data_IF_425384969356
#
_entry.id   IF_425384969356
#
_cell.length_a   1.000
_cell.length_b   1.000
_cell.length_c   1.000
_cell.angle_alpha   90.00
_cell.angle_beta   90.00
_cell.angle_gamma   90.00
#
_symmetry.space_group_name_H-M   'P 1'
#
loop_
_entity.id
_entity.type
_entity.pdbx_description
1 polymer ?
#
# COMPACT_ATOMS: atom_id res chain seq x y z
N UNK A 1 3.97 0.51 -13.06
CA UNK A 1 4.37 -0.55 -12.94
C UNK A 1 5.18 -0.17 -12.08
N UNK A 2 5.01 -0.96 -10.84
CA UNK A 2 5.45 -0.40 -9.34
C UNK A 2 6.68 -1.46 -9.62
N UNK A 3 7.90 -0.15 -9.26
CA UNK A 3 9.16 -1.04 -9.32
C UNK A 3 9.73 -0.52 -8.00
N UNK A 4 10.75 -1.42 -7.40
CA UNK A 4 11.22 -2.21 -6.00
C UNK A 4 12.80 -2.31 -6.33
N UNK A 5 13.71 -2.09 -5.67
CA UNK A 5 15.18 -1.98 -4.82
C UNK A 5 15.09 -3.20 -4.28
N UNK A 6 15.60 -4.50 -4.48
CA UNK A 6 15.92 -5.96 -3.80
C UNK A 6 16.91 -5.56 -2.57
N UNK A 7 17.07 -4.57 -2.24
CA UNK A 7 17.39 -4.39 -0.45
C UNK A 7 17.84 -5.58 0.74
N UNK A 8 18.47 -5.56 1.66
CA UNK A 8 18.19 -7.01 2.16
C UNK A 8 17.67 -6.37 3.56
N UNK A 9 16.49 -6.41 4.22
CA UNK A 9 15.99 -5.62 5.79
C UNK A 9 15.92 -6.84 6.07
N UNK A 10 16.21 -7.14 7.69
CA UNK A 10 15.90 -8.77 8.33
C UNK A 10 14.76 -8.79 8.68
N UNK A 11 13.53 -9.05 8.32
CA UNK A 11 12.17 -9.42 8.82
C UNK A 11 11.32 -8.11 7.82
N UNK A 12 11.57 -7.76 6.98
CA UNK A 12 10.98 -6.49 6.38
C UNK A 12 10.72 -6.78 4.93
N UNK A 13 11.39 -7.46 4.49
CA UNK A 13 10.80 -7.90 2.78
C UNK A 13 9.54 -8.37 2.25
N UNK A 14 8.88 -9.36 2.98
CA UNK A 14 8.04 -9.68 3.03
C UNK A 14 6.36 -8.75 3.11
N UNK A 15 7.09 -7.59 4.09
CA UNK A 15 6.14 -6.77 4.04
C UNK A 15 6.09 -5.96 2.55
N UNK A 16 7.32 -5.71 2.48
CA UNK A 16 7.72 -4.70 1.20
C UNK A 16 6.54 -5.66 0.07
N UNK A 17 6.95 -6.99 0.07
CA UNK A 17 6.46 -7.24 -1.36
C UNK A 17 4.70 -7.69 -1.18
N UNK A 18 4.67 -7.90 0.17
CA UNK A 18 3.04 -7.27 0.40
C UNK A 18 2.37 -6.52 -0.31
N UNK A 19 2.60 -4.81 0.42
CA UNK A 19 2.59 -3.52 0.31
C UNK A 19 2.53 -3.37 -1.26
N UNK A 20 3.68 -3.69 -1.90
CA UNK A 20 3.64 -3.59 -3.64
C UNK A 20 2.63 -4.60 -4.55
N UNK A 21 2.39 -5.65 -3.91
CA UNK A 21 1.48 -6.41 -4.81
C UNK A 21 0.02 -6.25 -4.34
N UNK A 22 -0.16 -5.23 -3.13
CA UNK A 22 -1.27 -4.37 -2.99
C UNK A 22 -1.71 -3.34 -3.67
N UNK A 23 -0.42 -2.32 -4.05
CA UNK A 23 -0.79 -1.56 -4.72
C UNK A 23 -1.02 -1.41 -6.38
N UNK A 24 -0.40 -2.71 -6.42
CA UNK A 24 -0.78 -3.11 -7.73
C UNK A 24 -2.39 -3.61 -8.11
N UNK A 25 -2.98 -3.66 -7.21
CA UNK A 25 -4.55 -4.11 -7.18
C UNK A 25 -5.35 -3.17 -7.17
N UNK A 26 -4.96 -2.46 -6.63
CA UNK A 26 -6.00 -0.88 -6.13
C UNK A 26 -6.64 -0.20 -7.37
N UNK A 27 -7.74 -0.39 -7.17
CA UNK A 27 -8.57 0.46 -8.35
C UNK A 27 -9.02 1.79 -7.85
N UNK A 28 -8.98 1.68 -7.26
CA UNK A 28 -9.84 3.63 -6.68
C UNK A 28 -9.28 3.88 -5.01
N UNK A 29 -9.51 4.93 -5.08
CA UNK A 29 -8.95 5.49 -3.43
C UNK A 29 -9.88 6.62 -3.12
N UNK A 30 -9.52 7.05 -1.62
CA UNK A 30 -10.22 7.48 -0.81
C UNK A 30 -9.16 8.64 -0.14
N UNK A 31 -9.43 9.83 -0.16
CA UNK A 31 -8.75 10.68 1.01
C UNK A 31 -9.84 11.41 1.46
N UNK A 32 -9.84 11.11 2.86
CA UNK A 32 -10.66 11.77 4.24
C UNK A 32 -10.02 11.71 5.43
N UNK A 33 -10.27 12.72 6.37
CA UNK A 33 -10.15 13.07 7.99
C UNK A 33 -8.31 12.11 7.28
N UNK A 34 -7.70 12.91 6.85
CA UNK A 34 -6.15 12.83 6.70
C UNK A 34 -5.66 11.50 6.57
N UNK A 35 -6.58 10.36 6.25
CA UNK A 35 -5.85 9.44 5.90
C UNK A 35 -6.20 8.89 4.03
N UNK A 36 -5.58 8.25 3.42
CA UNK A 36 -5.34 7.65 2.15
C UNK A 36 -5.96 6.17 2.25
N UNK A 37 -7.32 6.43 1.95
CA UNK A 37 -7.90 4.76 1.43
C UNK A 37 -7.41 4.62 0.61
N UNK A 38 -7.21 2.98 0.19
CA UNK A 38 -7.12 2.21 -0.76
C UNK A 38 -8.05 1.08 -0.65
N UNK A 39 -8.88 0.84 -1.66
CA UNK A 39 -10.04 -0.23 -1.94
C UNK A 39 -9.45 -1.13 -3.51
N UNK A 40 -9.84 -2.51 -3.18
CA UNK A 40 -10.02 -3.36 -4.32
C UNK A 40 -11.31 -4.04 -4.28
N UNK A 41 -11.79 -4.16 -5.65
CA UNK A 41 -12.89 -4.53 -6.31
C UNK A 41 -14.24 -4.22 -5.27
N UNK A 42 -14.07 -2.52 -4.80
CA UNK A 42 -14.93 -1.99 -3.55
C UNK A 42 -14.82 -2.27 -1.81
N UNK A 43 -13.89 -3.05 -1.69
CA UNK A 43 -13.52 -3.55 -0.48
C UNK A 43 -12.46 -2.43 0.09
N UNK A 44 -11.95 -2.21 1.44
CA UNK A 44 -10.92 -1.53 1.78
C UNK A 44 -10.12 -2.35 1.97
N UNK A 45 -8.63 -2.01 1.52
CA UNK A 45 -7.88 -2.90 1.06
C UNK A 45 -6.72 -2.50 2.35
N UNK A 46 -5.95 -1.23 2.60
CA UNK A 46 -5.33 -0.63 3.34
C UNK A 46 -5.24 0.96 3.35
N UNK A 47 -5.30 1.45 4.20
CA UNK A 47 -5.42 2.67 5.16
C UNK A 47 -3.86 3.57 6.00
N UNK A 48 -4.08 4.34 5.05
CA UNK A 48 -2.58 5.22 5.66
C UNK A 48 -2.66 6.28 6.20
N UNK A 49 -2.13 6.58 7.06
CA UNK A 49 -2.14 8.03 8.03
C UNK A 49 -0.92 8.95 7.32
N UNK A 50 -1.54 10.19 7.32
CA UNK A 50 -1.02 11.26 7.04
C UNK A 50 0.33 11.20 7.83
N UNK A 51 1.48 11.14 7.74
CA UNK A 51 2.00 11.83 8.66
C UNK A 51 3.34 12.84 8.51
N UNK A 52 3.15 14.43 8.75
CA UNK A 52 4.37 15.39 8.84
C UNK A 52 5.62 14.82 8.95
#
# INVERSE_FOLDING_TARGET
RVGATKMYCNGLMDQENTFLQLLNKVDTYEIRHLQLILFVEGDVAMVLQKVD
#
